data_IF_804920158887
#
_entry.id   IF_804920158887
#
_cell.length_a   1.000
_cell.length_b   1.000
_cell.length_c   1.000
_cell.angle_alpha   90.00
_cell.angle_beta   90.00
_cell.angle_gamma   90.00
#
_symmetry.space_group_name_H-M   'P 1'
#
loop_
_entity.id
_entity.type
_entity.pdbx_description
1 polymer ?
#
# COMPACT_ATOMS: atom_id res chain seq x y z
N UNK A 1 -16.77 -22.68 -1.63
CA UNK A 1 -15.45 -22.48 -2.46
C UNK A 1 -15.62 -20.84 -1.96
N UNK A 2 -15.61 -20.37 -0.80
CA UNK A 2 -15.61 -18.53 -0.92
C UNK A 2 -14.45 -17.90 -2.07
N UNK A 3 -15.26 -17.04 -2.75
CA UNK A 3 -14.49 -16.43 -3.34
C UNK A 3 -13.81 -15.58 -1.60
N UNK A 4 -12.52 -14.86 -2.37
CA UNK A 4 -11.97 -14.39 -1.04
C UNK A 4 -12.57 -12.93 -1.43
N UNK A 5 -13.04 -12.99 -0.32
CA UNK A 5 -13.98 -11.58 -0.01
C UNK A 5 -13.04 -10.65 0.48
N UNK A 6 -12.90 -9.13 -0.15
CA UNK A 6 -12.55 -8.42 -0.31
C UNK A 6 -12.58 -7.56 1.35
N UNK A 7 -11.43 -7.39 1.96
CA UNK A 7 -11.95 -6.83 3.26
C UNK A 7 -13.09 -5.30 3.31
N UNK A 8 -13.95 -5.18 4.23
CA UNK A 8 -15.00 -4.68 4.20
C UNK A 8 -14.47 -3.09 3.96
N UNK A 9 -13.65 -2.67 4.86
CA UNK A 9 -13.12 -0.77 4.50
C UNK A 9 -12.68 -1.11 3.19
N UNK A 10 -11.91 -2.14 2.15
CA UNK A 10 -11.02 -1.79 1.02
C UNK A 10 -12.69 -1.62 0.34
N UNK A 11 -13.48 -2.63 0.54
CA UNK A 11 -15.02 -2.66 -0.55
C UNK A 11 -15.47 -1.71 -0.57
N UNK A 12 -15.30 -0.57 0.74
CA UNK A 12 -16.76 0.43 0.77
C UNK A 12 -15.38 1.61 0.12
N UNK A 13 -14.28 1.49 0.10
CA UNK A 13 -13.08 2.44 -0.66
C UNK A 13 -12.08 1.66 -1.39
N UNK A 14 -12.83 0.83 -2.72
CA UNK A 14 -11.76 0.60 -3.53
C UNK A 14 -10.74 1.20 -3.86
N UNK A 15 -10.90 2.57 -4.35
CA UNK A 15 -10.02 3.18 -5.29
C UNK A 15 -7.91 3.08 -4.27
N UNK A 16 -7.40 2.50 -4.81
CA UNK A 16 -6.09 2.12 -4.26
C UNK A 16 -5.32 3.49 -4.14
N UNK A 17 -5.62 4.26 -4.94
CA UNK A 17 -5.28 5.76 -4.43
C UNK A 17 -5.47 6.36 -3.35
N UNK A 18 -7.29 6.30 -2.67
CA UNK A 18 -7.29 6.64 -1.48
C UNK A 18 -6.69 5.94 0.07
N UNK A 19 -5.98 4.74 -0.80
CA UNK A 19 -5.33 4.46 0.69
C UNK A 19 -3.64 4.29 1.03
N UNK A 20 -3.18 4.60 -0.63
CA UNK A 20 -1.90 5.11 -0.41
C UNK A 20 -1.16 5.76 -1.94
N UNK A 21 -0.02 6.30 -2.02
CA UNK A 21 0.29 6.98 -2.94
C UNK A 21 2.12 6.62 -3.14
N UNK A 22 2.55 6.23 -4.14
CA UNK A 22 3.98 6.54 -4.13
C UNK A 22 4.84 7.59 -4.25
N UNK A 23 5.32 8.08 -3.89
CA UNK A 23 5.95 9.77 -3.47
C UNK A 23 7.72 9.33 -4.20
N UNK A 24 7.90 10.29 -5.23
CA UNK A 24 8.94 10.03 -6.36
C UNK A 24 10.62 10.32 -5.22
N UNK A 25 10.38 11.06 -3.74
CA UNK A 25 11.51 11.56 -3.11
C UNK A 25 11.46 10.22 -1.86
N UNK A 26 11.09 8.45 -2.39
CA UNK A 26 11.57 7.53 -1.91
C UNK A 26 10.75 7.08 -0.56
N UNK A 27 9.50 7.54 -0.50
CA UNK A 27 8.51 6.60 0.30
C UNK A 27 6.99 6.76 0.12
N UNK A 28 6.41 5.93 0.75
CA UNK A 28 5.13 5.59 0.55
C UNK A 28 4.01 6.10 1.31
N UNK A 29 3.29 7.17 1.04
CA UNK A 29 2.24 8.01 1.75
C UNK A 29 1.13 6.65 2.41
N UNK A 30 0.52 7.39 2.98
CA UNK A 30 -0.51 5.71 3.54
C UNK A 30 -1.57 6.72 4.20
N UNK A 31 -2.89 6.37 3.93
CA UNK A 31 -3.81 6.98 4.77
C UNK A 31 -5.14 5.71 4.95
N UNK A 32 -5.00 6.11 6.32
CA UNK A 32 -6.24 5.23 7.09
C UNK A 32 -7.77 6.10 7.42
N UNK A 33 -8.96 5.52 7.44
CA UNK A 33 -10.06 6.28 8.22
C UNK A 33 -9.92 5.97 9.44
N UNK A 34 -8.49 5.71 10.36
CA UNK A 34 -8.54 5.41 11.65
C UNK A 34 -7.62 6.22 12.30
N UNK A 35 -8.50 7.33 13.30
CA UNK A 35 -7.95 8.23 14.40
C UNK A 35 -7.12 7.55 15.37
N UNK A 36 -5.79 8.22 15.53
CA UNK A 36 -4.93 7.75 16.77
C UNK A 36 -5.15 8.68 17.40
N UNK A 37 -5.36 8.02 19.07
CA UNK A 37 -5.93 8.30 20.13
C UNK A 37 -4.92 8.20 21.60
N UNK A 38 -3.54 7.88 20.50
CA UNK A 38 -2.39 7.58 21.57
C UNK A 38 -2.47 5.70 21.95
N UNK A 39 -2.92 5.08 21.20
CA UNK A 39 -3.07 3.16 20.97
C UNK A 39 -1.73 2.65 20.25
N UNK A 40 -1.27 3.50 19.14
CA UNK A 40 -0.29 3.37 18.47
C UNK A 40 -0.76 2.76 17.17
N UNK A 41 -1.85 2.77 16.49
CA UNK A 41 -2.68 2.03 15.49
C UNK A 41 -1.32 2.57 14.31
N UNK A 42 -1.45 3.51 14.61
CA UNK A 42 -0.35 4.32 12.72
C UNK A 42 1.13 3.46 12.86
N UNK A 43 1.13 3.46 13.84
CA UNK A 43 2.77 2.40 13.75
C UNK A 43 2.52 1.27 13.69
N UNK A 44 1.58 0.20 13.90
CA UNK A 44 1.14 -1.39 13.65
C UNK A 44 0.43 -1.00 11.86
N UNK A 45 -0.07 0.06 11.68
CA UNK A 45 -0.69 0.19 10.08
C UNK A 45 0.71 0.13 9.04
N UNK A 46 1.73 0.85 10.05
CA UNK A 46 2.84 1.15 8.72
C UNK A 46 3.56 0.04 9.38
N UNK A 47 4.05 -0.60 10.32
CA UNK A 47 4.75 -1.77 9.86
C UNK A 47 4.14 -2.97 8.81
N UNK A 48 2.57 -2.98 8.43
CA UNK A 48 1.67 -3.94 7.29
C UNK A 48 2.25 -3.40 6.38
N UNK A 49 2.09 -1.92 6.20
CA UNK A 49 1.84 -1.58 4.88
C UNK A 49 3.99 -1.84 4.22
N UNK A 50 4.71 -1.40 5.22
CA UNK A 50 6.34 -1.55 4.82
C UNK A 50 6.61 -3.55 4.81
N UNK A 51 5.68 -4.41 5.26
CA UNK A 51 5.88 -5.97 4.60
C UNK A 51 5.25 -5.81 3.52
N UNK A 52 4.04 -5.57 3.70
CA UNK A 52 3.95 -6.08 2.09
C UNK A 52 3.91 -5.41 0.96
N UNK A 53 4.50 -3.94 0.58
CA UNK A 53 5.48 -3.33 -0.09
C UNK A 53 6.88 -3.98 -0.26
N UNK A 54 7.31 -4.07 0.58
CA UNK A 54 9.09 -4.70 0.73
C UNK A 54 9.58 -3.60 1.04
N UNK A 55 9.50 -2.47 2.14
CA UNK A 55 10.02 -1.16 2.07
C UNK A 55 10.55 -1.54 3.75
N UNK A 56 11.68 -0.46 3.86
CA UNK A 56 12.23 -0.56 5.53
C UNK A 56 10.94 0.27 6.09
N UNK A 57 10.61 0.31 7.56
CA UNK A 57 9.41 1.19 7.90
C UNK A 57 9.61 2.51 7.67
N UNK A 58 10.70 3.34 7.77
CA UNK A 58 11.16 4.74 7.55
C UNK A 58 11.05 5.29 6.01
N UNK A 59 10.16 4.14 5.55
CA UNK A 59 10.14 4.50 4.32
C UNK A 59 8.79 4.68 4.11
N UNK A 60 7.82 4.30 5.45
CA UNK A 60 6.08 4.20 5.44
C UNK A 60 5.78 5.81 5.64
N UNK A 61 4.87 6.53 5.05
CA UNK A 61 4.38 8.00 6.37
C UNK A 61 2.86 7.69 6.08
N UNK A 62 2.71 7.53 7.48
CA UNK A 62 1.08 7.51 7.40
C UNK A 62 0.71 8.78 7.50
N UNK A 63 -0.39 9.20 7.25
CA UNK A 63 -1.10 10.28 7.16
C UNK A 63 -2.47 10.24 8.47
N UNK A 64 -2.57 11.46 8.80
CA UNK A 64 -3.94 11.44 9.96
C UNK A 64 -5.06 11.53 9.21
N UNK A 65 -5.93 11.10 9.79
CA UNK A 65 -7.29 10.70 9.10
C UNK A 65 -7.54 12.09 8.53
N UNK A 66 -8.17 12.55 7.12
CA UNK A 66 -8.94 13.68 6.87
C UNK A 66 -9.87 13.46 6.30
N UNK A 67 -10.91 13.62 6.47
CA UNK A 67 -12.54 13.76 5.83
C UNK A 67 -12.40 14.50 4.65
N UNK A 68 -13.03 13.52 3.62
CA UNK A 68 -12.68 13.83 2.10
C UNK A 68 -11.36 13.42 1.28
N UNK A 69 -10.40 13.18 1.63
CA UNK A 69 -9.32 12.23 1.30
C UNK A 69 -8.64 11.05 2.08
N UNK A 70 -9.13 10.79 3.18
CA UNK A 70 -9.05 9.02 3.26
C UNK A 70 -10.20 8.44 3.03
N UNK A 71 -10.06 7.15 3.39
CA UNK A 71 -10.88 6.28 3.04
C UNK A 71 -11.71 6.50 4.74
N UNK A 72 -13.11 6.10 4.33
CA UNK A 72 -14.04 6.29 5.34
C UNK A 72 -14.09 4.67 5.47
N UNK A 73 -13.68 4.59 6.79
CA UNK A 73 -13.75 3.89 7.93
C UNK A 73 -14.14 3.76 8.97
N UNK A 74 -15.38 4.28 9.46
CA UNK A 74 -16.09 4.55 9.93
C UNK A 74 -15.81 4.62 11.35
N UNK A 75 -15.82 4.59 12.45
CA UNK A 75 -15.41 5.01 13.85
C UNK A 75 -14.24 3.84 14.23
N UNK A 76 -13.44 4.19 15.60
CA UNK A 76 -12.34 4.06 15.94
C UNK A 76 -12.83 3.36 17.21
N UNK A 77 -13.33 2.14 17.03
CA UNK A 77 -13.70 1.85 18.19
C UNK A 77 -13.86 -0.03 18.44
N UNK A 78 -14.31 -0.49 19.12
CA UNK A 78 -14.28 -2.14 19.75
C UNK A 78 -13.10 -2.77 19.04
N UNK A 79 -11.56 -2.65 19.29
CA UNK A 79 -10.53 -2.96 18.96
C UNK A 79 -10.25 -3.47 17.75
N UNK A 80 -11.08 -3.23 16.54
CA UNK A 80 -11.35 -3.67 15.38
C UNK A 80 -10.45 -3.00 14.27
N UNK A 81 -9.29 -2.14 14.80
CA UNK A 81 -8.59 -1.02 13.89
C UNK A 81 -7.81 -1.75 12.83
N UNK A 82 -7.02 -2.94 13.65
CA UNK A 82 -5.68 -3.57 12.96
C UNK A 82 -6.66 -4.64 11.80
N UNK A 83 -7.92 -5.21 12.80
CA UNK A 83 -8.48 -6.43 11.82
C UNK A 83 -8.97 -5.55 10.36
N UNK A 84 -9.63 -4.04 10.40
CA UNK A 84 -10.34 -3.71 9.72
C UNK A 84 -9.31 -3.07 8.67
N UNK A 85 -8.43 -1.73 9.40
CA UNK A 85 -7.24 -1.17 8.10
C UNK A 85 -6.04 -2.19 8.08
N UNK A 86 -5.80 -2.88 8.66
CA UNK A 86 -4.35 -3.94 8.35
C UNK A 86 -5.22 -4.82 7.26
N UNK A 87 -6.52 -5.11 7.23
CA UNK A 87 -6.22 -6.05 6.11
C UNK A 87 -6.58 -5.70 4.70
N UNK A 88 -7.45 -4.34 5.10
CA UNK A 88 -7.65 -3.25 3.86
C UNK A 88 -5.96 -3.11 3.36
N UNK A 89 -5.31 -2.40 4.27
CA UNK A 89 -3.90 -2.11 3.78
C UNK A 89 -2.95 -3.22 2.82
N UNK A 90 -3.30 -4.72 3.64
CA UNK A 90 -2.72 -5.79 3.38
C UNK A 90 -3.35 -5.90 1.52
N UNK A 91 -4.14 -6.22 1.08
CA UNK A 91 -4.58 -6.23 -0.21
C UNK A 91 -4.73 -4.98 -0.77
N UNK A 92 -4.74 -3.50 -0.46
CA UNK A 92 -4.09 -2.73 -1.31
C UNK A 92 -2.66 -2.43 -1.63
N UNK A 93 -1.78 -3.02 -0.71
CA UNK A 93 -0.36 -2.88 -1.05
C UNK A 93 0.12 -3.99 -1.90
N UNK A 94 -0.47 -5.23 -1.86
CA UNK A 94 -0.46 -6.38 -2.40
C UNK A 94 -0.70 -5.99 -3.66
N UNK A 95 -1.99 -5.33 -4.05
CA UNK A 95 -2.22 -5.20 -5.30
C UNK A 95 -1.74 -4.24 -6.14
N UNK A 96 -1.07 -3.09 -5.34
CA UNK A 96 0.03 -2.10 -5.87
C UNK A 96 1.28 -2.38 -5.87
N UNK A 97 1.64 -3.02 -5.42
CA UNK A 97 2.97 -3.70 -5.81
C UNK A 97 3.19 -4.69 -6.61
N UNK A 98 2.04 -5.50 -7.19
CA UNK A 98 1.92 -6.07 -8.22
C UNK A 98 1.75 -5.01 -9.47
N UNK A 99 0.71 -4.13 -9.35
CA UNK A 99 1.15 -2.98 -10.59
C UNK A 99 2.35 -2.39 -11.17
N UNK A 100 3.25 -2.29 -9.94
CA UNK A 100 4.47 -1.64 -10.08
C UNK A 100 5.17 -2.94 -10.35
N UNK A 101 5.10 -3.82 -10.14
CA UNK A 101 5.84 -4.91 -10.78
C UNK A 101 5.48 -5.37 -12.61
N UNK A 102 4.51 -5.32 -12.26
CA UNK A 102 3.48 -5.49 -13.90
C UNK A 102 4.26 -4.28 -14.92
N UNK A 103 4.13 -2.93 -13.86
CA UNK A 103 4.69 -1.60 -14.89
C UNK A 103 6.16 -1.89 -15.17
N UNK A 104 7.00 -2.05 -14.34
CA UNK A 104 8.52 -2.47 -14.24
C UNK A 104 8.97 -3.42 -15.76
N UNK A 105 8.16 -4.84 -15.66
CA UNK A 105 8.17 -5.89 -16.16
C UNK A 105 8.03 -5.33 -17.91
N UNK A 106 6.96 -4.64 -17.91
CA UNK A 106 6.16 -4.38 -19.16
C UNK A 106 7.62 -3.14 -19.89
N UNK A 107 7.96 -1.91 -18.75
CA UNK A 107 8.67 -1.05 -19.59
C UNK A 107 10.57 -1.65 -19.87
N UNK A 108 10.58 -3.00 -18.90
CA UNK A 108 12.08 -3.05 -18.99
C UNK A 108 11.93 -4.56 -20.03
N UNK A 109 11.05 -5.12 -20.75
CA UNK A 109 10.57 -6.20 -21.87
C UNK A 109 11.16 -7.18 -20.97
N UNK A 110 10.81 -7.68 -19.58
CA UNK A 110 10.91 -8.75 -19.12
C UNK A 110 10.03 -9.80 -18.08
N UNK A 111 10.12 -10.83 -17.75
CA UNK A 111 9.03 -11.68 -16.98
C UNK A 111 8.81 -11.18 -16.08
N UNK A 112 7.47 -10.71 -15.34
CA UNK A 112 7.14 -10.00 -14.17
C UNK A 112 7.28 -11.40 -13.35
N UNK A 113 7.31 -12.42 -13.55
CA UNK A 113 7.19 -13.81 -12.49
C UNK A 113 9.33 -13.68 -11.69
N UNK A 114 9.76 -12.71 -12.25
CA UNK A 114 11.27 -13.09 -11.84
C UNK A 114 11.71 -11.68 -11.33
N UNK A 115 10.67 -10.46 -11.13
CA UNK A 115 10.71 -9.63 -10.01
C UNK A 115 10.46 -9.79 -9.01
N UNK A 116 11.66 -9.13 -7.78
CA UNK A 116 11.11 -8.85 -6.81
C UNK A 116 11.55 -7.94 -6.18
N UNK A 117 10.74 -7.23 -4.83
CA UNK A 117 10.92 -5.72 -4.61
C UNK A 117 11.93 -6.27 -3.14
N UNK A 118 12.65 -5.28 -2.83
CA UNK A 118 13.18 -4.96 -1.48
C UNK A 118 13.85 -3.76 -1.17
N UNK A 119 13.33 -3.24 -0.36
CA UNK A 119 14.01 -2.15 0.31
C UNK A 119 13.22 -0.61 -0.78
N UNK A 120 11.96 -1.04 -1.27
CA UNK A 120 11.50 -0.30 -2.64
C UNK A 120 12.12 -0.23 -3.52
N UNK A 121 13.05 -1.16 -3.81
CA UNK A 121 14.01 -1.75 -4.89
C UNK A 121 13.48 -2.58 -5.78
N UNK A 122 13.27 -2.62 -7.40
CA UNK A 122 12.66 -3.63 -8.03
C UNK A 122 14.31 -4.16 -8.69
N UNK A 123 14.06 -5.69 -8.56
CA UNK A 123 15.34 -6.43 -8.73
C UNK A 123 14.86 -7.56 -9.68
N UNK A 124 16.03 -7.45 -10.95
CA UNK A 124 15.46 -9.23 -11.67
C UNK A 124 16.67 -9.98 -11.50
N UNK A 125 16.54 -10.67 -10.38
CA UNK A 125 17.47 -11.85 -9.74
C UNK A 125 18.33 -10.74 -8.68
N UNK A 126 19.63 -10.30 -8.89
CA UNK A 126 20.68 -9.53 -7.98
C UNK A 126 20.82 -8.06 -8.60
N UNK A 127 19.89 -8.21 -9.77
CA UNK A 127 20.29 -6.86 -10.38
C UNK A 127 19.38 -6.00 -10.37
N UNK A 128 19.64 -4.54 -9.61
CA UNK A 128 18.53 -3.88 -9.66
C UNK A 128 18.55 -3.41 -11.05
N UNK A 129 16.93 -2.95 -11.37
CA UNK A 129 16.08 -2.11 -12.57
C UNK A 129 16.04 -1.16 -11.93
N UNK A 130 15.12 -0.67 -11.03
CA UNK A 130 14.33 0.42 -11.14
C UNK A 130 13.84 0.48 -9.24
N UNK A 131 13.23 1.13 -9.22
CA UNK A 131 12.36 1.26 -7.39
C UNK A 131 11.19 2.11 -7.84
N UNK A 132 9.93 1.81 -6.79
CA UNK A 132 8.89 2.32 -6.80
C UNK A 132 8.90 3.80 -7.15
N UNK A 133 10.25 4.53 -6.70
CA UNK A 133 9.96 6.27 -7.03
C UNK A 133 10.49 6.52 -8.13
N UNK A 134 11.14 5.92 -8.97
CA UNK A 134 11.51 5.91 -10.22
C UNK A 134 10.57 5.63 -11.43
N UNK A 135 9.56 4.66 -10.83
CA UNK A 135 8.55 4.57 -11.56
C UNK A 135 7.34 5.27 -11.03
N UNK A 136 7.04 6.30 -10.30
CA UNK A 136 6.30 7.06 -9.62
C UNK A 136 5.26 7.85 -10.44
N UNK A 137 3.94 7.39 -10.77
CA UNK A 137 2.70 7.60 -11.45
C UNK A 137 1.64 7.10 -10.77
N UNK A 138 0.97 8.65 -10.50
CA UNK A 138 -0.38 8.71 -9.58
C UNK A 138 -1.47 7.86 -10.33
N UNK A 139 -1.26 7.71 -11.22
CA UNK A 139 -2.77 7.37 -12.19
C UNK A 139 -2.24 6.02 -12.35
N UNK A 140 -1.30 5.06 -12.25
CA UNK A 140 -1.06 3.56 -11.95
C UNK A 140 -2.37 2.99 -10.83
N UNK A 141 -2.32 4.08 -9.38
CA UNK A 141 -2.89 3.65 -8.53
C UNK A 141 -4.54 4.14 -8.37
N UNK A 142 -4.61 5.17 -9.46
CA UNK A 142 -6.25 5.43 -9.61
C UNK A 142 -7.26 4.43 -9.96
N UNK A 143 -7.34 3.59 -9.71
CA UNK A 143 -7.72 2.03 -10.18
C UNK A 143 -9.01 1.83 -9.15
N UNK A 144 -10.19 1.02 -9.27
CA UNK A 144 -10.89 0.26 -8.18
C UNK A 144 -10.61 -1.12 -8.05
#
# INVERSE_FOLDING_TARGET
MSALMLPASLQANPRLSTWLRIAPEGHVVVSSGKVELGQGILGALSQIVAEEMGLHTGQVRMTGAVTGSSPDEAVTSGSLSVQHSGAALRHACAQARAIYLHHAATRFSVDGATLHVAGGEIFLRERRLSSYWELADPALLDID
#
